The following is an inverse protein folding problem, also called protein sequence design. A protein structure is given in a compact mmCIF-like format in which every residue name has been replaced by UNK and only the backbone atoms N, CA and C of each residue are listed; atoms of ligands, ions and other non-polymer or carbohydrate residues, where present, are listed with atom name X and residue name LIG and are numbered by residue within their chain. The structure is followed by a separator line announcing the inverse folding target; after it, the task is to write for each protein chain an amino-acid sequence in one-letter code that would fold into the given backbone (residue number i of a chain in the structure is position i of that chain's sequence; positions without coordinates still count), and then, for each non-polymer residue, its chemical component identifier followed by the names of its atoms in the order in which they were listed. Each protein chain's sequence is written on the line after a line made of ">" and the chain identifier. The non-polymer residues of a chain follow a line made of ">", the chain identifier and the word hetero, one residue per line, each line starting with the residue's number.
data_IF_864548897160
#
_entry.id   IF_864548897160
#
_cell.length_a   1.000
_cell.length_b   1.000
_cell.length_c   1.000
_cell.angle_alpha   90.00
_cell.angle_beta   90.00
_cell.angle_gamma   90.00
#
_symmetry.space_group_name_H-M   'P 1'
#
loop_
_entity.id
_entity.type
_entity.pdbx_description
1 polymer ?
#
# COMPACT_ATOMS: atom_id res chain seq x y z
N UNK A 1 -7.16 -5.74 -43.96
CA UNK A 1 -6.92 -4.18 -43.12
C UNK A 1 -5.98 -4.53 -42.17
N UNK A 2 -4.48 -4.10 -41.74
CA UNK A 2 -3.55 -4.73 -40.70
C UNK A 2 -4.39 -4.10 -39.63
N UNK A 3 -4.51 -4.95 -38.50
CA UNK A 3 -4.12 -4.21 -37.26
C UNK A 3 -3.22 -4.64 -36.75
N UNK A 4 -1.89 -4.34 -36.56
CA UNK A 4 -0.67 -4.73 -36.06
C UNK A 4 -1.15 -5.23 -35.15
N UNK A 5 -0.06 -6.10 -34.38
CA UNK A 5 -0.02 -6.61 -32.64
C UNK A 5 0.04 -5.80 -32.04
N UNK A 6 -1.05 -5.14 -31.50
CA UNK A 6 -1.07 -4.62 -30.06
C UNK A 6 -0.65 -5.55 -28.57
N UNK A 7 0.39 -5.52 -28.38
CA UNK A 7 1.07 -6.19 -27.21
C UNK A 7 -0.01 -6.14 -26.19
N UNK A 8 -0.72 -7.48 -25.69
CA UNK A 8 -1.91 -7.49 -24.52
C UNK A 8 -1.70 -6.05 -23.59
N UNK A 9 -2.26 -6.01 -23.24
CA UNK A 9 -2.46 -4.58 -22.38
C UNK A 9 -2.57 -4.61 -20.67
N UNK A 10 -1.88 -5.99 -20.64
CA UNK A 10 -1.72 -6.71 -18.94
C UNK A 10 0.08 -7.03 -19.24
N UNK A 11 0.67 -7.38 -20.41
CA UNK A 11 1.56 -7.63 -20.08
C UNK A 11 2.61 -6.66 -19.80
N UNK A 12 2.70 -5.35 -19.95
CA UNK A 12 3.77 -4.19 -19.24
C UNK A 12 3.31 -4.02 -18.13
N UNK A 13 2.13 -4.20 -17.08
CA UNK A 13 1.93 -3.82 -15.91
C UNK A 13 2.61 -5.32 -14.87
N UNK A 14 2.33 -6.51 -15.52
CA UNK A 14 2.91 -7.61 -15.35
C UNK A 14 4.76 -7.51 -15.31
N UNK A 15 4.93 -7.13 -15.93
CA UNK A 15 6.72 -6.74 -16.27
C UNK A 15 7.35 -5.98 -15.38
N UNK A 16 6.63 -5.00 -15.37
CA UNK A 16 6.78 -4.19 -14.24
C UNK A 16 6.58 -4.60 -12.84
N UNK A 17 5.76 -5.36 -12.53
CA UNK A 17 5.45 -5.83 -11.11
C UNK A 17 6.61 -7.16 -11.27
N UNK A 18 6.76 -7.83 -11.75
CA UNK A 18 7.69 -9.17 -11.65
C UNK A 18 9.34 -8.42 -11.11
N UNK A 19 9.74 -7.59 -12.30
CA UNK A 19 10.92 -6.86 -11.99
C UNK A 19 10.89 -6.17 -10.82
N UNK A 20 10.16 -5.89 -10.54
CA UNK A 20 10.45 -4.86 -8.70
C UNK A 20 10.54 -5.84 -7.71
N UNK A 21 9.50 -6.80 -7.83
CA UNK A 21 9.22 -7.94 -7.04
C UNK A 21 10.77 -9.01 -6.97
N UNK A 22 11.43 -9.14 -7.84
CA UNK A 22 12.86 -9.67 -7.93
C UNK A 22 13.94 -8.74 -8.17
N UNK A 23 14.01 -7.45 -7.98
CA UNK A 23 14.71 -6.10 -7.55
C UNK A 23 14.43 -6.31 -6.05
N UNK A 24 13.41 -6.03 -5.31
CA UNK A 24 13.55 -6.32 -4.34
C UNK A 24 14.28 -7.56 -3.30
N UNK A 25 13.75 -8.81 -3.87
CA UNK A 25 14.41 -10.09 -3.18
C UNK A 25 15.79 -10.28 -3.44
N UNK A 26 16.13 -9.76 -4.92
CA UNK A 26 17.93 -9.66 -5.03
C UNK A 26 18.46 -9.17 -4.62
N UNK A 27 17.95 -7.40 -4.28
CA UNK A 27 18.99 -6.13 -3.13
C UNK A 27 18.85 -6.88 -2.20
N UNK A 28 17.64 -7.74 -1.50
CA UNK A 28 17.77 -7.87 -0.05
C UNK A 28 18.77 -9.67 0.20
N UNK A 29 18.72 -10.37 -1.15
CA UNK A 29 19.84 -11.49 -0.80
C UNK A 29 20.99 -10.92 -0.22
N UNK A 30 21.47 -10.05 -1.51
CA UNK A 30 22.70 -9.21 -1.54
C UNK A 30 22.78 -8.82 0.13
N UNK A 31 22.35 -7.92 1.01
CA UNK A 31 22.06 -7.31 1.73
C UNK A 31 22.52 -8.42 3.17
N UNK A 32 21.33 -9.35 2.92
CA UNK A 32 21.66 -10.42 4.12
C UNK A 32 23.63 -11.03 4.02
N UNK A 33 23.54 -11.47 2.85
CA UNK A 33 24.53 -12.01 2.69
C UNK A 33 26.20 -11.38 3.11
N UNK A 34 26.11 -10.09 2.32
CA UNK A 34 27.31 -9.46 2.07
C UNK A 34 27.21 -8.48 4.01
N UNK A 35 26.83 -7.36 3.47
CA UNK A 35 27.21 -5.73 4.50
C UNK A 35 26.06 -6.79 5.70
N UNK A 36 25.02 -6.90 5.43
CA UNK A 36 24.24 -7.68 7.00
C UNK A 36 25.20 -8.67 7.64
N UNK A 37 25.34 -9.57 6.92
CA UNK A 37 26.53 -10.83 7.09
C UNK A 37 27.89 -10.21 8.09
N UNK A 38 28.41 -9.54 7.60
CA UNK A 38 29.53 -8.95 8.24
C UNK A 38 29.05 -8.40 9.59
N UNK A 39 28.23 -7.39 9.42
CA UNK A 39 27.62 -6.24 10.85
C UNK A 39 27.29 -7.10 11.95
N UNK A 40 26.66 -8.64 11.43
CA UNK A 40 26.41 -9.42 12.45
C UNK A 40 27.25 -10.04 13.50
N UNK A 41 28.45 -10.44 12.39
CA UNK A 41 29.89 -11.16 13.11
C UNK A 41 30.76 -10.14 13.60
N UNK A 42 30.50 -9.00 13.41
CA UNK A 42 31.47 -7.78 13.76
C UNK A 42 31.17 -6.64 14.79
N UNK A 43 29.77 -6.80 14.64
CA UNK A 43 29.06 -5.35 15.88
C UNK A 43 27.56 -6.39 16.56
N UNK A 44 26.83 -6.57 15.89
CA UNK A 44 26.08 -7.55 16.58
C UNK A 44 24.89 -8.21 15.71
N UNK A 45 24.51 -9.18 15.82
CA UNK A 45 23.21 -10.06 15.59
C UNK A 45 21.80 -9.45 15.69
N UNK A 46 21.76 -8.49 16.21
CA UNK A 46 20.39 -7.40 16.32
C UNK A 46 19.95 -6.96 14.90
N UNK A 47 21.54 -6.64 14.14
CA UNK A 47 21.29 -5.95 12.60
C UNK A 47 19.97 -7.23 11.77
N UNK A 48 20.81 -8.39 11.25
CA UNK A 48 19.86 -9.52 10.84
C UNK A 48 18.59 -9.56 11.61
N UNK A 49 18.44 -10.13 12.49
CA UNK A 49 17.26 -9.36 13.18
C UNK A 49 16.32 -8.96 13.03
N UNK A 50 16.61 -7.37 12.85
CA UNK A 50 15.73 -6.23 12.90
C UNK A 50 15.48 -6.31 11.43
N UNK A 51 16.22 -6.21 10.62
CA UNK A 51 16.36 -6.35 8.77
C UNK A 51 14.80 -7.55 8.67
N UNK A 52 15.25 -8.74 9.48
CA UNK A 52 14.26 -10.24 9.16
C UNK A 52 13.03 -9.32 9.17
N UNK A 53 13.00 -8.74 10.88
CA UNK A 53 11.34 -8.67 11.23
C UNK A 53 10.81 -7.18 10.35
N UNK A 54 11.60 -6.69 9.25
CA UNK A 54 10.90 -5.32 9.07
C UNK A 54 11.00 -6.12 7.17
N UNK A 55 11.76 -6.98 6.63
CA UNK A 55 11.68 -7.69 5.90
C UNK A 55 10.53 -8.53 5.09
N UNK A 56 10.27 -9.39 6.58
CA UNK A 56 8.95 -10.86 6.63
C UNK A 56 7.84 -9.94 6.03
N UNK A 57 7.46 -9.02 7.23
CA UNK A 57 6.48 -8.75 7.02
C UNK A 57 5.96 -7.45 5.84
N UNK A 58 7.07 -6.59 5.37
CA UNK A 58 7.11 -6.14 3.91
C UNK A 58 7.07 -7.01 2.80
N UNK A 59 7.09 -8.00 2.88
CA UNK A 59 7.63 -9.39 1.47
C UNK A 59 6.15 -9.75 1.78
N UNK A 60 5.35 -10.22 2.94
CA UNK A 60 4.12 -10.66 2.98
C UNK A 60 2.94 -9.74 2.41
N UNK A 61 3.18 -8.90 3.25
CA UNK A 61 2.02 -7.58 2.94
C UNK A 61 2.08 -7.10 1.05
N UNK A 62 3.12 -6.98 0.59
CA UNK A 62 3.68 -7.09 -1.01
C UNK A 62 2.68 -8.18 -1.43
N UNK A 63 2.60 -9.61 -0.83
CA UNK A 63 2.08 -10.17 -1.73
C UNK A 63 0.85 -10.58 -1.79
N UNK A 64 0.31 -10.43 -0.91
CA UNK A 64 -1.10 -10.07 -0.15
C UNK A 64 -1.83 -9.23 -0.81
N UNK A 65 -0.85 -7.97 -0.73
CA UNK A 65 -2.35 -6.45 -1.45
C UNK A 65 -1.61 -7.23 -2.46
N UNK A 66 -1.01 -7.53 -3.59
CA UNK A 66 -1.03 -8.07 -4.97
C UNK A 66 -2.35 -9.27 -5.21
N UNK A 67 -1.97 -9.98 -4.64
CA UNK A 67 -3.01 -11.12 -5.11
C UNK A 67 -4.58 -11.25 -4.21
N UNK A 68 -4.61 -9.96 -2.79
CA UNK A 68 -6.44 -10.23 -2.53
C UNK A 68 -7.20 -9.65 -3.42
N UNK A 69 -8.23 -9.60 -3.36
CA UNK A 69 -9.45 -9.17 -3.80
C UNK A 69 -9.13 -7.30 -3.52
N UNK A 70 -9.01 -6.69 -4.36
CA UNK A 70 -9.47 -4.93 -3.59
C UNK A 70 -10.53 -4.57 -3.73
N UNK A 71 -11.41 -5.28 -3.75
CA UNK A 71 -13.34 -4.95 -3.64
C UNK A 71 -13.75 -5.05 -4.74
N UNK A 72 -13.87 -5.51 -5.39
CA UNK A 72 -14.43 -6.00 -6.52
C UNK A 72 -16.01 -5.91 -6.56
N UNK A 73 -16.72 -5.16 -7.37
CA UNK A 73 -18.28 -4.80 -7.46
C UNK A 73 -18.55 -5.86 -8.98
N UNK A 74 -19.81 -6.58 -8.39
CA UNK A 74 -20.48 -7.17 -9.19
C UNK A 74 -20.83 -6.56 -9.85
N UNK A 75 -20.74 -7.31 -11.59
CA UNK A 75 -21.49 -6.37 -12.67
C UNK A 75 -23.20 -7.01 -12.69
N UNK A 76 -23.61 -5.94 -13.56
CA UNK A 76 -25.47 -6.93 -13.93
C UNK A 76 -25.78 -6.67 -12.84
N UNK A 77 -26.86 -7.42 -12.95
CA UNK A 77 -27.93 -7.90 -11.61
C UNK A 77 -27.68 -8.57 -10.27
N UNK A 78 -26.60 -9.11 -10.28
CA UNK A 78 -25.83 -8.87 -9.13
C UNK A 78 -25.44 -7.54 -8.19
N UNK A 79 -24.73 -7.21 -9.14
CA UNK A 79 -24.96 -5.38 -9.28
C UNK A 79 -25.92 -4.57 -8.38
N UNK A 80 -27.12 -4.72 -9.48
CA UNK A 80 -28.26 -4.10 -8.33
C UNK A 80 -28.84 -4.35 -7.48
N UNK A 81 -28.66 -5.36 -7.05
CA UNK A 81 -29.27 -6.25 -5.71
C UNK A 81 -28.12 -5.63 -4.68
N UNK A 82 -26.60 -5.41 -4.67
CA UNK A 82 -26.30 -5.32 -3.56
C UNK A 82 -25.93 -3.60 -3.51
N UNK A 83 -26.79 -2.90 -4.27
CA UNK A 83 -26.90 -1.62 -4.56
C UNK A 83 -28.39 -1.53 -2.98
N UNK A 84 -29.49 -2.26 -3.21
CA UNK A 84 -30.71 -2.23 -2.16
C UNK A 84 -29.94 -2.09 -1.13
N UNK A 85 -29.02 -3.35 -0.78
CA UNK A 85 -28.75 -3.79 0.84
C UNK A 85 -27.93 -2.32 1.01
N UNK A 86 -27.07 -2.21 0.10
CA UNK A 86 -26.38 -0.53 0.50
C UNK A 86 -27.02 0.40 0.77
N UNK A 87 -28.47 0.96 -0.04
CA UNK A 87 -29.37 2.21 0.38
C UNK A 87 -29.82 2.07 1.38
N UNK A 88 -30.23 0.82 1.92
CA UNK A 88 -30.28 0.06 3.32
C UNK A 88 -29.68 0.38 4.27
N UNK A 89 -28.55 0.57 4.33
CA UNK A 89 -27.85 0.53 5.21
C UNK A 89 -26.60 1.55 5.51
N UNK A 90 -26.45 3.05 4.63
CA UNK A 90 -26.49 4.34 4.60
C UNK A 90 -27.57 5.08 5.10
N UNK A 91 -27.49 5.34 5.81
CA UNK A 91 -28.49 6.87 6.74
C UNK A 91 -27.80 8.11 5.89
N UNK A 92 -26.94 8.18 5.70
CA UNK A 92 -25.98 9.45 4.84
C UNK A 92 -26.53 9.86 3.41
N UNK A 93 -27.47 9.98 2.77
CA UNK A 93 -28.60 10.68 1.93
C UNK A 93 -27.98 11.16 0.87
N UNK A 94 -26.08 12.10 1.14
CA UNK A 94 -25.81 13.29 0.57
C UNK A 94 -25.54 12.59 -1.12
N UNK A 95 -25.04 11.62 -1.26
CA UNK A 95 -24.08 10.79 -2.07
C UNK A 95 -25.08 9.77 -2.94
N UNK A 96 -25.92 9.83 -3.71
CA UNK A 96 -26.45 8.41 -4.12
C UNK A 96 -25.35 8.14 -4.82
N UNK A 97 -25.87 6.52 -5.34
CA UNK A 97 -24.95 5.23 -6.17
C UNK A 97 -24.96 6.27 -7.65
N UNK A 98 -23.95 6.34 -8.31
CA UNK A 98 -23.44 6.50 -9.53
C UNK A 98 -23.38 4.83 -10.53
N UNK A 99 -24.35 5.50 -11.78
CA UNK A 99 -24.28 4.29 -12.82
C UNK A 99 -22.66 4.03 -13.29
N UNK A 100 -22.15 2.72 -13.40
CA UNK A 100 -21.08 2.53 -14.30
C UNK A 100 -21.85 1.93 -15.80
N UNK A 101 -21.77 2.50 -16.93
CA UNK A 101 -22.19 2.10 -18.18
C UNK A 101 -21.26 0.53 -18.67
N UNK A 102 -20.13 0.59 -17.90
CA UNK A 102 -18.82 -0.62 -19.19
C UNK A 102 -19.17 -1.53 -17.64
N UNK A 103 -19.26 -1.57 -16.67
CA UNK A 103 -19.82 -2.65 -15.40
C UNK A 103 -21.03 -3.08 -15.63
N UNK A 104 -21.80 -2.46 -15.64
CA UNK A 104 -23.12 -2.23 -15.49
C UNK A 104 -24.19 -2.60 -14.49
N UNK A 105 -23.42 -1.94 -13.45
CA UNK A 105 -23.43 -1.55 -11.77
C UNK A 105 -23.42 -0.35 -11.44
N UNK A 106 -24.32 -0.53 -10.63
CA UNK A 106 -24.59 0.54 -9.88
C UNK A 106 -23.01 0.90 -8.62
N UNK A 107 -22.10 1.83 -8.53
CA UNK A 107 -20.96 2.44 -7.68
C UNK A 107 -21.46 3.18 -6.41
N UNK A 108 -21.64 2.37 -5.38
CA UNK A 108 -21.68 3.11 -4.15
C UNK A 108 -20.46 4.34 -3.94
N UNK A 109 -20.99 5.37 -2.91
CA UNK A 109 -19.70 6.12 -2.96
C UNK A 109 -18.01 5.86 -2.99
N UNK A 110 -17.67 6.59 -3.13
CA UNK A 110 -16.14 6.29 -3.32
C UNK A 110 -15.44 4.85 -4.03
N UNK A 111 -16.67 4.82 -5.14
CA UNK A 111 -16.11 3.37 -5.77
C UNK A 111 -15.93 4.01 -7.98
N UNK A 112 -15.21 3.69 -7.78
CA UNK A 112 -14.44 4.07 -9.13
C UNK A 112 -14.01 2.83 -9.93
N UNK A 113 -14.08 2.89 -11.58
CA UNK A 113 -13.70 1.99 -12.27
C UNK A 113 -12.38 1.90 -12.99
N UNK A 114 -11.93 1.16 -12.57
CA UNK A 114 -10.45 0.83 -13.32
C UNK A 114 -10.55 0.41 -14.76
N UNK A 115 -10.16 0.88 -15.71
CA UNK A 115 -9.95 1.47 -17.06
C UNK A 115 -8.57 0.48 -17.01
N UNK A 116 -7.49 -0.29 -16.75
CA UNK A 116 -6.66 -1.16 -16.78
C UNK A 116 -7.17 -2.58 -16.18
N UNK A 117 -7.86 -2.86 -15.53
CA UNK A 117 -8.52 -3.99 -14.72
C UNK A 117 -9.67 -4.01 -15.42
N UNK A 118 -10.55 -2.82 -16.19
CA UNK A 118 -11.63 -2.74 -16.42
C UNK A 118 -13.11 -3.69 -15.19
N UNK A 119 -12.64 -3.42 -14.17
CA UNK A 119 -13.51 -3.22 -13.12
C UNK A 119 -13.91 -2.63 -12.49
N UNK A 120 -14.92 -2.70 -11.24
CA UNK A 120 -15.44 -1.18 -10.53
C UNK A 120 -14.91 -2.05 -9.15
N UNK A 121 -13.88 -0.78 -8.19
CA UNK A 121 -13.63 -0.96 -7.06
C UNK A 121 -14.30 -0.23 -5.96
N UNK A 122 -14.63 -1.05 -4.96
CA UNK A 122 -15.47 -0.05 -4.01
C UNK A 122 -13.81 0.38 -3.23
N UNK A 123 -14.36 1.79 -2.52
CA UNK A 123 -13.03 2.81 -2.11
C UNK A 123 -11.61 2.49 -3.07
N UNK A 124 -12.14 2.84 -4.13
CA UNK A 124 -11.03 3.06 -5.05
C UNK A 124 -10.08 3.73 -4.97
N UNK A 125 -8.56 3.67 -4.89
CA UNK A 125 -7.83 4.58 -4.77
C UNK A 125 -6.87 4.77 -5.74
N UNK A 126 -6.10 3.45 -6.34
CA UNK A 126 -5.47 3.77 -7.46
C UNK A 126 -5.18 2.12 -8.13
N UNK A 127 -4.92 2.22 -9.63
CA UNK A 127 -4.40 0.90 -10.22
C UNK A 127 -2.64 1.21 -9.41
N UNK A 128 -2.32 0.10 -9.48
CA UNK A 128 -1.08 0.03 -8.89
C UNK A 128 -0.01 -1.16 -9.27
N UNK A 129 0.50 -0.51 -10.52
CA UNK A 129 1.61 -1.22 -11.16
C UNK A 129 2.60 -1.59 -10.70
N UNK A 130 3.36 -1.23 -9.31
CA UNK A 130 4.22 -2.34 -8.66
C UNK A 130 3.19 -3.44 -8.20
N UNK A 131 2.05 -3.35 -7.87
CA UNK A 131 1.27 -4.51 -7.37
C UNK A 131 0.72 -5.78 -8.65
N UNK A 132 0.56 -4.89 -10.03
CA UNK A 132 -0.27 -5.62 -10.66
C UNK A 132 -1.69 -5.28 -10.03
N UNK A 133 -2.37 -5.07 -9.32
CA UNK A 133 -3.37 -5.18 -9.01
C UNK A 133 -4.30 -3.73 -8.76
N UNK A 134 -5.51 -3.58 -8.18
CA UNK A 134 -5.98 -2.07 -7.65
C UNK A 134 -5.56 -2.37 -6.24
N UNK A 135 -5.45 -0.85 -5.64
CA UNK A 135 -5.57 -0.80 -4.25
C UNK A 135 -6.92 0.39 -4.02
N UNK A 136 -8.34 -0.76 -3.42
CA UNK A 136 -8.89 -0.46 -2.66
C UNK A 136 -9.43 -0.81 -1.44
N UNK A 137 -10.78 -0.47 -1.41
CA UNK A 137 -11.30 -0.69 0.12
C UNK A 137 -10.82 -2.26 0.57
N UNK A 138 -11.03 -3.45 -0.21
CA UNK A 138 -10.72 -5.00 0.20
C UNK A 138 -8.89 -4.87 0.67
N UNK A 139 -8.21 -4.09 0.26
CA UNK A 139 -6.32 -4.49 0.30
C UNK A 139 -5.39 -3.26 0.63
N UNK A 140 -6.48 -2.00 1.30
CA UNK A 140 -5.95 -0.88 1.71
C UNK A 140 -4.55 -0.95 2.41
N UNK A 141 -5.35 -1.88 3.51
CA UNK A 141 -4.32 -2.08 4.76
C UNK A 141 -3.50 -2.99 4.04
N UNK A 142 -3.31 -3.87 3.65
CA UNK A 142 -2.05 -4.75 3.48
C UNK A 142 -0.97 -3.89 2.67
N UNK A 143 -1.70 -2.84 1.81
CA UNK A 143 -0.94 -2.15 1.07
C UNK A 143 0.22 -0.73 1.77
N UNK A 144 -0.73 -0.51 2.81
CA UNK A 144 -0.16 1.05 3.97
C UNK A 144 0.60 0.15 4.89
N UNK A 145 0.60 -1.72 5.12
CA UNK A 145 1.68 -1.55 5.71
C UNK A 145 3.01 -2.86 5.18
N UNK A 146 2.66 -2.81 3.92
CA UNK A 146 3.66 -3.05 2.79
C UNK A 146 4.67 -1.87 2.71
N UNK A 147 3.88 -0.98 2.69
CA UNK A 147 4.66 0.49 2.29
C UNK A 147 5.21 0.96 4.02
N UNK A 148 4.25 0.80 4.84
CA UNK A 148 5.27 1.43 5.92
C UNK A 148 6.81 0.35 6.41
N UNK A 149 6.18 -1.19 6.52
CA UNK A 149 7.42 -1.69 6.66
C UNK A 149 8.81 -1.87 5.45
N UNK A 150 8.33 -1.56 4.15
CA UNK A 150 9.44 -1.60 2.96
C UNK A 150 9.93 -0.41 2.97
N UNK A 151 9.61 1.20 4.07
CA UNK A 151 10.35 1.62 4.20
C UNK A 151 11.16 1.92 5.49
N UNK A 152 10.97 1.70 6.72
CA UNK A 152 11.43 0.55 7.84
C UNK A 152 12.63 -0.09 7.27
N UNK A 153 12.20 -0.75 6.09
CA UNK A 153 13.07 -1.88 6.27
C UNK A 153 14.63 -1.01 5.29
N UNK A 154 14.08 -0.57 4.24
CA UNK A 154 15.05 0.16 3.34
C UNK A 154 16.05 1.77 4.12
N UNK A 155 15.35 2.06 5.06
CA UNK A 155 15.86 2.93 5.94
C UNK A 155 16.88 2.45 6.71
N UNK A 156 16.69 0.97 7.19
CA UNK A 156 17.60 0.30 8.13
C UNK A 156 19.05 -0.50 7.43
N UNK A 157 18.36 -0.86 5.76
CA UNK A 157 19.34 -1.30 5.31
C UNK A 157 20.50 -0.15 4.47
N UNK A 158 19.93 0.96 4.16
CA UNK A 158 20.50 2.17 3.76
C UNK A 158 21.54 2.55 5.01
N UNK A 159 20.96 2.33 6.53
CA UNK A 159 22.12 3.15 7.14
C UNK A 159 22.84 1.68 7.71
N UNK A 160 22.67 0.44 7.77
CA UNK A 160 23.30 -0.60 7.77
C UNK A 160 24.47 -0.43 6.84
N UNK A 161 24.46 -0.28 5.11
CA UNK A 161 25.39 -0.22 4.63
C UNK A 161 26.10 0.74 4.16
N UNK A 162 25.51 2.04 5.34
CA UNK A 162 26.62 3.61 4.78
C UNK A 162 27.44 3.02 6.37
N UNK A 163 27.15 2.73 7.50
CA UNK A 163 27.63 2.29 8.38
C UNK A 163 28.31 0.97 8.26
N UNK A 164 28.72 0.17 7.65
CA UNK A 164 29.78 -0.72 6.87
C UNK A 164 30.89 -0.10 6.26
N UNK A 165 30.03 0.93 5.33
CA UNK A 165 31.39 1.61 4.37
C UNK A 165 31.74 2.40 4.89
N UNK A 166 31.56 3.14 6.58
CA UNK A 166 32.68 3.68 7.53
C UNK A 166 33.20 3.17 8.18
N UNK A 167 32.68 2.29 8.94
CA UNK A 167 33.87 0.84 9.58
C UNK A 167 34.63 0.27 8.75
N UNK A 168 34.57 0.09 7.76
CA UNK A 168 35.53 -0.59 6.76
C UNK A 168 36.32 0.82 5.86
N UNK A 169 36.35 1.49 6.32
CA UNK A 169 36.81 2.91 5.22
C UNK A 169 38.27 2.55 4.81
N UNK A 170 39.25 2.39 5.91
CA UNK A 170 40.38 1.90 5.74
C UNK A 170 40.71 0.97 5.09
N UNK A 171 39.98 -0.02 4.59
CA UNK A 171 40.22 -1.49 4.19
C UNK A 171 39.98 -1.46 2.61
N UNK A 172 40.48 -2.10 1.54
CA UNK A 172 40.63 -2.15 0.30
C UNK A 172 39.50 -2.52 -0.15
N UNK A 173 39.15 -1.56 -1.44
CA UNK A 173 37.87 -2.41 -1.99
C UNK A 173 37.57 -3.90 -2.27
N UNK A 174 36.83 -4.55 -1.60
CA UNK A 174 36.28 -5.87 -1.33
C UNK A 174 35.00 -6.36 -2.00
N UNK A 175 34.93 -7.29 -1.86
CA UNK A 175 33.12 -7.39 -2.58
C UNK A 175 32.12 -7.17 -1.73
N UNK A 176 32.43 -6.81 -0.44
CA UNK A 176 31.14 -6.55 0.40
C UNK A 176 31.01 -5.47 0.50
N UNK A 177 32.10 -4.56 0.16
CA UNK A 177 31.72 -3.16 0.15
C UNK A 177 31.37 -2.73 -1.48
N UNK A 178 31.52 -3.27 -2.73
CA UNK A 178 31.12 -3.77 -4.13
C UNK A 178 29.47 -4.16 -3.88
N UNK A 179 29.12 -4.81 -2.82
CA UNK A 179 27.90 -5.48 -2.72
C UNK A 179 27.30 -4.15 -1.98
N UNK A 180 27.42 -3.67 -0.92
CA UNK A 180 27.21 -2.83 -0.41
C UNK A 180 26.81 -1.16 -0.89
N UNK A 181 27.85 -1.05 -1.85
CA UNK A 181 27.61 -0.08 -2.48
C UNK A 181 26.63 -0.27 -3.32
N UNK A 182 26.24 -1.31 -4.61
CA UNK A 182 24.91 -2.00 -5.09
C UNK A 182 24.01 -1.70 -4.35
N UNK A 183 23.48 -1.79 -3.49
CA UNK A 183 22.39 -2.09 -2.41
C UNK A 183 21.91 -0.58 -1.90
N UNK A 184 22.89 0.26 -1.24
CA UNK A 184 22.85 1.54 -1.12
C UNK A 184 22.40 2.41 -2.02
N UNK A 185 22.41 2.23 -3.55
CA UNK A 185 21.78 3.43 -4.03
C UNK A 185 20.79 3.24 -4.59
N UNK A 186 20.16 2.06 -5.27
CA UNK A 186 18.61 1.80 -5.08
C UNK A 186 18.20 2.45 -3.60
N UNK A 187 18.55 1.71 -2.73
CA UNK A 187 17.79 1.57 -0.99
C UNK A 187 17.56 3.76 -1.17
N UNK A 188 18.55 4.21 -1.23
CA UNK A 188 18.97 6.09 -1.07
C UNK A 188 17.49 6.53 -2.43
N UNK A 189 17.69 6.01 -3.37
CA UNK A 189 16.23 6.21 -4.63
C UNK A 189 14.91 6.03 -4.20
N UNK A 190 15.09 4.86 -3.95
CA UNK A 190 13.53 3.94 -3.17
C UNK A 190 12.79 4.85 -1.83
N UNK A 191 13.67 5.17 -1.55
CA UNK A 191 13.28 5.73 0.19
C UNK A 191 12.93 6.98 0.18
N UNK A 192 13.02 7.99 -0.89
CA UNK A 192 12.17 9.21 -0.66
C UNK A 192 11.05 9.64 -1.13
N UNK A 193 10.45 8.44 -2.34
CA UNK A 193 9.25 8.38 -2.79
C UNK A 193 8.50 7.65 -1.92
N UNK A 194 8.70 6.68 -1.11
CA UNK A 194 8.01 6.16 -0.59
C UNK A 194 8.08 6.98 0.78
N UNK A 195 8.60 7.57 1.56
CA UNK A 195 8.58 8.53 2.45
C UNK A 195 7.38 9.43 2.28
N UNK A 196 7.60 9.92 0.59
CA UNK A 196 6.57 10.98 0.56
C UNK A 196 4.82 10.20 0.30
N UNK A 197 5.17 9.41 -0.42
CA UNK A 197 3.73 8.20 -0.07
C UNK A 197 2.90 8.40 0.83
N UNK A 198 3.81 7.35 1.97
CA UNK A 198 4.11 7.64 2.94
C UNK A 198 3.33 8.84 4.32
N UNK A 199 4.01 10.08 3.85
CA UNK A 199 3.77 11.21 4.92
C UNK A 199 2.26 11.77 4.12
N UNK A 200 1.81 11.28 2.44
CA UNK A 200 0.72 12.16 1.77
C UNK A 200 -0.65 11.45 2.53
N UNK A 201 -0.34 10.07 2.67
CA UNK A 201 -1.48 9.05 3.23
C UNK A 201 -1.68 9.72 4.47
N UNK A 202 -0.88 10.17 5.28
CA UNK A 202 -0.82 10.37 7.22
C UNK A 202 -1.15 11.07 6.86
N UNK A 203 -1.27 12.17 6.01
CA UNK A 203 -2.06 13.61 6.45
C UNK A 203 -3.51 13.63 5.95
N UNK A 204 -3.50 12.72 5.08
CA UNK A 204 -5.32 12.33 4.12
C UNK A 204 -6.05 11.88 5.68
N UNK A 205 -5.23 10.90 6.11
CA UNK A 205 -6.16 10.34 6.78
C UNK A 205 -6.33 10.93 8.76
N UNK A 206 -5.27 11.76 8.90
CA UNK A 206 -5.82 13.25 9.95
C UNK A 206 -7.01 14.05 9.29
N UNK A 207 -6.36 14.58 8.09
CA UNK A 207 -7.45 15.28 7.62
C UNK A 207 -8.74 14.89 7.94
N UNK A 208 -9.08 13.55 7.27
CA UNK A 208 -10.11 12.67 6.68
C UNK A 208 -11.14 12.48 8.47
N UNK A 209 -10.30 12.09 9.54
CA UNK A 209 -10.61 12.05 10.99
C UNK A 209 -10.81 13.76 11.55
N UNK A 210 -10.05 14.55 11.08
CA UNK A 210 -10.89 15.59 11.60
C UNK A 210 -11.88 16.31 11.52
N UNK A 211 -12.20 16.18 9.75
CA UNK A 211 -13.05 16.43 9.51
C UNK A 211 -14.54 15.35 9.48
N UNK A 212 -14.12 14.30 9.62
CA UNK A 212 -15.23 13.83 10.45
C UNK A 212 -15.81 13.89 11.83
N UNK A 213 -14.91 14.28 12.90
CA UNK A 213 -14.50 14.98 13.82
C UNK A 213 -15.74 15.79 14.18
N UNK A 214 -15.55 16.92 13.32
CA UNK A 214 -16.28 18.37 12.99
C UNK A 214 -17.60 17.87 12.50
N UNK A 215 -18.04 16.57 11.35
CA UNK A 215 -19.33 16.68 11.42
C UNK A 215 -20.51 16.35 11.95
N UNK A 216 -19.48 15.07 13.16
CA UNK A 216 -20.02 14.72 13.95
C UNK A 216 -20.13 15.84 15.19
N UNK A 217 -19.40 16.55 15.66
CA UNK A 217 -19.24 17.57 16.70
C UNK A 217 -20.42 18.47 16.18
N UNK A 218 -20.52 18.97 14.84
CA UNK A 218 -21.81 19.79 14.67
C UNK A 218 -23.21 19.18 14.15
N UNK A 219 -23.59 17.94 14.41
CA UNK A 219 -24.66 17.07 14.89
C UNK A 219 -24.92 17.21 15.99
N UNK A 220 -23.86 16.86 16.52
CA UNK A 220 -23.45 16.32 18.22
C UNK A 220 -24.58 17.67 19.43
N UNK A 221 -23.96 18.93 18.52
CA UNK A 221 -24.56 20.16 18.46
C UNK A 221 -25.77 20.83 17.97
N UNK A 222 -26.53 20.19 16.79
CA UNK A 222 -27.54 20.16 16.81
C UNK A 222 -28.86 19.32 17.64
N UNK A 223 -27.77 18.11 18.33
CA UNK A 223 -28.63 17.41 18.99
C UNK A 223 -28.51 17.44 21.16
N UNK A 224 -27.76 19.09 20.93
CA UNK A 224 -27.63 19.83 22.14
C UNK A 224 -29.07 20.17 22.20
N UNK A 225 -29.71 20.08 21.31
CA UNK A 225 -31.53 20.51 21.34
C UNK A 225 -32.19 19.08 21.22
N UNK A 226 -31.67 18.15 21.59
CA UNK A 226 -32.08 16.39 22.08
C UNK A 226 -31.70 15.82 22.78
N UNK A 227 -31.36 16.16 24.06
CA UNK A 227 -30.36 15.63 25.58
C UNK A 227 -31.05 13.80 26.02
N UNK A 228 -31.66 13.14 24.83
CA UNK A 228 -32.37 12.07 25.20
C UNK A 228 -31.06 10.94 24.82
N UNK A 229 -30.15 10.79 23.47
CA UNK A 229 -29.60 9.65 23.20
C UNK A 229 -28.33 9.43 23.55
N UNK A 230 -27.93 9.94 24.68
CA UNK A 230 -26.33 9.64 25.18
C UNK A 230 -26.43 8.57 26.32
N UNK A 231 -27.24 7.83 26.11
CA UNK A 231 -27.94 6.90 27.28
C UNK A 231 -27.46 5.02 26.48
N UNK A 232 -27.43 5.27 25.68
CA UNK A 232 -26.46 3.96 25.00
C UNK A 232 -25.81 3.20 24.58
N UNK A 233 -24.59 3.92 24.98
CA UNK A 233 -23.21 3.63 24.95
C UNK A 233 -22.20 3.99 26.14
N UNK A 234 -22.78 3.56 27.31
CA UNK A 234 -21.90 3.24 28.26
C UNK A 234 -21.83 1.53 28.31
N UNK A 235 -20.50 1.01 28.23
CA UNK A 235 -20.37 -0.27 28.96
C UNK A 235 -20.40 -0.54 30.27
N UNK A 236 -20.73 -1.70 30.85
CA UNK A 236 -21.23 -1.89 32.52
C UNK A 236 -19.36 -2.66 32.70
#
# INVERSE_FOLDING_TARGET
>A
MSRGGEEPRWVLPSLCASFHVSSLVCLSALFFSFPCGWLAVHVSLAFPVVAGILFLPALANLLLASFMDPGILPRGAKGRARLVIQVLRDEDRRFGPRWCHKCHCYCPPRSFHCPSCNVCVEGFDHHCYWLNNCVGRGNTRCFSLFVAFLCGYNALALASCIAYLVLSSGQVLSTEKACAIVVTVPAAFYLLPLLALMSSRAKLHAWAKRTHRLKVYSRGKKTLLGRAWARSWAPA
#
